data_IF_667518158244
#
_entry.id   IF_667518158244
#
_cell.length_a   1.000
_cell.length_b   1.000
_cell.length_c   1.000
_cell.angle_alpha   90.00
_cell.angle_beta   90.00
_cell.angle_gamma   90.00
#
_symmetry.space_group_name_H-M   'P 1'
#
loop_
_entity.id
_entity.type
_entity.pdbx_description
1 polymer ?
#
# COMPACT_ATOMS: atom_id res chain seq x y z
N UNK A 1 6.71 4.01 -31.35
CA UNK A 1 5.53 2.53 -31.60
C UNK A 1 5.94 1.52 -31.50
N UNK A 2 7.31 1.40 -31.99
CA UNK A 2 7.92 -0.06 -32.04
C UNK A 2 8.74 -0.41 -30.59
N UNK A 3 9.27 0.76 -29.81
CA UNK A 3 9.51 0.50 -28.09
C UNK A 3 8.20 0.31 -27.32
N UNK A 4 7.01 0.69 -27.77
CA UNK A 4 5.90 0.34 -26.71
C UNK A 4 5.60 -0.92 -26.76
N UNK A 5 5.48 -1.43 -28.31
CA UNK A 5 4.69 -2.46 -28.21
C UNK A 5 5.94 -3.48 -27.78
N UNK A 6 7.33 -3.51 -27.62
CA UNK A 6 8.35 -4.69 -27.27
C UNK A 6 8.12 -4.30 -25.59
N UNK A 7 7.71 -3.34 -25.25
CA UNK A 7 7.87 -3.19 -23.36
C UNK A 7 6.15 -4.05 -23.62
N UNK A 8 4.84 -3.65 -24.26
CA UNK A 8 3.90 -4.44 -24.11
C UNK A 8 3.88 -5.80 -24.15
N UNK A 9 4.98 -6.32 -24.88
CA UNK A 9 5.17 -7.77 -25.18
C UNK A 9 5.85 -8.30 -23.95
N UNK A 10 6.94 -7.43 -23.57
CA UNK A 10 7.76 -8.11 -22.41
C UNK A 10 7.07 -8.13 -21.21
N UNK A 11 5.94 -7.17 -20.83
CA UNK A 11 5.01 -7.13 -20.11
C UNK A 11 3.93 -8.31 -19.83
N UNK A 12 3.14 -8.59 -21.25
CA UNK A 12 2.09 -9.42 -21.21
C UNK A 12 3.54 -10.83 -21.25
N UNK A 13 4.41 -10.90 -21.38
CA UNK A 13 5.28 -12.29 -21.28
C UNK A 13 5.54 -12.57 -19.83
N UNK A 14 5.88 -11.70 -19.21
CA UNK A 14 6.28 -11.81 -17.50
C UNK A 14 4.96 -11.90 -17.13
N UNK A 15 4.18 -11.38 -17.24
CA UNK A 15 2.69 -11.31 -16.27
C UNK A 15 2.35 -13.38 -16.71
N UNK A 16 2.17 -13.87 -17.67
CA UNK A 16 2.16 -14.84 -18.32
C UNK A 16 3.29 -15.89 -17.36
N UNK A 17 3.99 -15.39 -17.33
CA UNK A 17 5.28 -16.35 -16.75
C UNK A 17 4.92 -16.74 -15.39
N UNK A 18 4.50 -15.13 -14.72
CA UNK A 18 3.98 -15.29 -12.74
C UNK A 18 2.60 -16.33 -12.74
N UNK A 19 1.66 -16.21 -14.04
CA UNK A 19 0.35 -16.77 -13.65
C UNK A 19 1.09 -18.25 -14.09
N UNK A 20 1.68 -18.61 -14.75
CA UNK A 20 2.04 -20.15 -15.10
C UNK A 20 2.94 -20.26 -13.89
N UNK A 21 3.82 -19.54 -13.00
CA UNK A 21 4.32 -20.45 -12.12
C UNK A 21 3.20 -20.52 -10.55
N UNK A 22 2.43 -19.57 -10.70
CA UNK A 22 0.90 -19.76 -9.61
C UNK A 22 0.29 -20.39 -9.82
N UNK A 23 -0.17 -21.24 -11.12
CA UNK A 23 -0.76 -22.31 -11.48
C UNK A 23 0.26 -23.92 -11.18
N UNK A 24 1.18 -23.32 -11.30
CA UNK A 24 2.04 -25.11 -11.17
C UNK A 24 2.29 -24.80 -9.96
N UNK A 25 2.29 -23.84 -8.63
CA UNK A 25 2.44 -24.19 -7.53
C UNK A 25 0.99 -24.80 -6.90
N UNK A 26 -0.19 -23.86 -7.72
CA UNK A 26 -1.58 -24.33 -6.64
C UNK A 26 -2.14 -25.61 -7.28
N UNK A 27 -1.64 -26.14 -8.23
CA UNK A 27 -0.96 -27.45 -8.59
C UNK A 27 -0.75 -28.35 -8.11
N UNK A 28 0.49 -28.34 -7.24
CA UNK A 28 1.43 -28.86 -6.36
C UNK A 28 0.51 -28.88 -5.34
N UNK A 29 0.02 -28.08 -4.76
CA UNK A 29 -0.40 -27.74 -3.54
C UNK A 29 -1.91 -28.76 -3.25
N UNK A 30 -2.81 -28.91 -4.51
CA UNK A 30 -3.61 -29.87 -4.37
C UNK A 30 -3.97 -31.25 -4.40
N UNK A 31 -2.28 -31.36 -4.30
CA UNK A 31 -2.11 -33.02 -3.66
C UNK A 31 -2.95 -34.27 -4.01
N UNK A 32 -4.77 -33.94 -4.36
CA UNK A 32 -5.23 -34.76 -3.90
C UNK A 32 -5.91 -34.53 -5.84
N UNK A 33 -5.79 -33.80 -6.47
CA UNK A 33 -6.74 -33.39 -7.98
C UNK A 33 -5.42 -33.64 -8.30
N UNK A 34 -5.62 -34.62 -9.74
CA UNK A 34 -5.26 -34.26 -10.85
C UNK A 34 -5.28 -33.22 -11.93
N UNK A 35 -4.76 -32.29 -11.66
CA UNK A 35 -4.92 -31.09 -12.76
C UNK A 35 -3.77 -31.49 -13.83
N UNK A 36 -3.96 -31.23 -14.59
CA UNK A 36 -2.89 -31.43 -15.85
C UNK A 36 -1.38 -30.26 -16.03
N UNK A 37 -0.62 -30.30 -16.44
CA UNK A 37 0.60 -29.47 -16.50
C UNK A 37 -0.39 -27.90 -16.94
N UNK A 38 0.66 -27.04 -16.97
CA UNK A 38 -0.05 -25.55 -17.70
C UNK A 38 0.07 -25.80 -18.88
N UNK A 39 1.17 -26.65 -20.18
CA UNK A 39 1.33 -26.87 -21.34
C UNK A 39 -0.24 -27.79 -22.05
N UNK A 40 -0.67 -28.36 -20.91
CA UNK A 40 -1.72 -29.44 -21.74
C UNK A 40 -3.21 -28.64 -21.17
N UNK A 41 -2.91 -27.39 -20.20
CA UNK A 41 -4.03 -26.54 -20.09
C UNK A 41 -5.02 -26.13 -21.50
N UNK A 42 -6.51 -26.27 -21.66
CA UNK A 42 -7.13 -26.20 -22.42
C UNK A 42 -6.78 -24.83 -22.35
N UNK A 43 -7.00 -23.88 -23.98
CA UNK A 43 -6.76 -22.29 -23.71
C UNK A 43 -7.63 -21.47 -23.18
N UNK A 44 -9.02 -21.96 -22.89
CA UNK A 44 -9.67 -21.35 -21.62
C UNK A 44 -9.52 -21.27 -20.55
N UNK A 45 -9.21 -22.53 -20.13
CA UNK A 45 -8.27 -22.52 -18.34
C UNK A 45 -7.68 -21.83 -18.64
N UNK A 46 -6.53 -21.64 -19.43
CA UNK A 46 -4.96 -20.74 -19.50
C UNK A 46 -5.73 -19.43 -19.27
N UNK A 47 -6.20 -18.98 -20.00
CA UNK A 47 -7.23 -17.50 -20.04
C UNK A 47 -7.97 -16.78 -18.86
N UNK A 48 -9.02 -18.18 -18.56
CA UNK A 48 -8.97 -17.71 -16.90
C UNK A 48 -8.19 -17.38 -16.09
N UNK A 49 -7.41 -18.27 -16.00
CA UNK A 49 -6.41 -18.04 -15.23
C UNK A 49 -5.26 -17.14 -14.82
N UNK A 50 -5.09 -16.60 -16.40
CA UNK A 50 -4.35 -15.60 -16.87
C UNK A 50 -5.35 -14.09 -15.97
N UNK A 51 -6.40 -14.11 -16.43
CA UNK A 51 -7.41 -13.11 -16.27
C UNK A 51 -7.91 -12.64 -14.26
N UNK A 52 -7.28 -14.09 -13.81
CA UNK A 52 -7.98 -14.06 -12.36
C UNK A 52 -6.34 -13.68 -11.44
N UNK A 53 -5.28 -14.15 -12.09
CA UNK A 53 -4.20 -13.80 -11.72
C UNK A 53 -3.91 -12.39 -11.57
N UNK A 54 -4.03 -11.69 -12.74
CA UNK A 54 -3.58 -10.51 -13.28
C UNK A 54 -4.62 -9.52 -12.54
N UNK A 55 -6.00 -9.99 -12.19
CA UNK A 55 -7.09 -9.33 -11.39
C UNK A 55 -6.79 -9.45 -9.75
N UNK A 56 -5.80 -10.97 -9.35
CA UNK A 56 -5.31 -10.60 -8.01
C UNK A 56 -4.02 -9.68 -7.52
N UNK A 57 -3.12 -9.57 -8.55
CA UNK A 57 -1.87 -8.53 -8.47
C UNK A 57 -2.24 -7.07 -8.70
N UNK A 58 -3.48 -6.85 -9.24
CA UNK A 58 -4.12 -5.55 -9.57
C UNK A 58 -4.29 -5.00 -8.05
N UNK A 59 -5.09 -6.31 -7.79
CA UNK A 59 -5.63 -5.84 -6.10
C UNK A 59 -4.66 -5.68 -4.77
N UNK A 60 -3.02 -6.37 -5.06
CA UNK A 60 -2.57 -6.61 -4.22
C UNK A 60 -1.64 -4.80 -4.48
N UNK A 61 -1.62 -4.59 -5.78
CA UNK A 61 -0.65 -2.97 -5.98
C UNK A 61 -1.90 -2.38 -5.36
N UNK A 62 -3.14 -2.13 -5.27
CA UNK A 62 -4.28 -1.04 -4.90
C UNK A 62 -3.62 -0.96 -3.35
N UNK A 63 -4.03 -2.33 -3.09
CA UNK A 63 -4.02 -2.59 -1.34
C UNK A 63 -2.60 -2.02 -1.18
N UNK A 64 -1.56 -2.16 -1.42
CA UNK A 64 0.42 -1.69 -1.35
C UNK A 64 0.35 -0.13 -1.41
N UNK A 65 -0.70 0.45 -2.35
CA UNK A 65 -0.57 1.89 -2.91
C UNK A 65 -1.60 2.64 -1.50
N UNK A 66 -2.47 1.99 -1.37
CA UNK A 66 -3.40 2.43 0.04
C UNK A 66 -2.84 2.33 1.63
N UNK A 67 -1.99 1.27 1.48
CA UNK A 67 -1.25 0.92 2.78
C UNK A 67 0.05 2.29 2.64
N UNK A 68 0.56 2.64 1.75
CA UNK A 68 1.39 3.71 1.15
C UNK A 68 1.01 5.07 2.05
N UNK A 69 -0.53 5.48 1.09
CA UNK A 69 -0.92 6.59 1.78
C UNK A 69 -1.18 6.67 3.10
N UNK A 70 -1.86 5.49 3.71
CA UNK A 70 -2.30 5.40 5.12
C UNK A 70 -1.32 5.81 5.84
N UNK A 71 0.45 4.96 6.00
CA UNK A 71 1.54 5.63 6.40
C UNK A 71 2.00 7.20 5.94
N UNK A 72 2.00 7.90 5.12
CA UNK A 72 1.93 8.62 4.75
C UNK A 72 1.19 9.95 5.98
N UNK A 73 -0.10 9.64 5.55
CA UNK A 73 -1.10 10.53 6.10
C UNK A 73 -1.05 9.89 8.21
N UNK A 74 -0.44 9.13 8.69
CA UNK A 74 0.12 8.60 9.68
C UNK A 74 1.15 9.67 10.29
N UNK A 75 1.80 9.69 9.21
CA UNK A 75 3.07 10.31 9.53
C UNK A 75 2.80 12.06 9.57
N UNK A 76 2.06 12.33 8.78
CA UNK A 76 1.68 13.86 8.42
C UNK A 76 1.12 14.09 9.48
N UNK A 77 0.28 13.11 10.41
CA UNK A 77 -1.29 13.51 11.81
C UNK A 77 0.30 13.08 13.13
N UNK A 78 0.97 12.86 13.21
CA UNK A 78 2.14 12.61 14.21
C UNK A 78 3.17 14.33 13.85
N UNK A 79 3.50 14.48 13.01
CA UNK A 79 4.20 15.55 13.45
C UNK A 79 3.42 17.39 13.11
N UNK A 80 1.92 17.17 12.54
CA UNK A 80 1.33 18.14 12.83
C UNK A 80 0.53 18.11 14.75
N UNK A 81 0.60 16.77 15.02
CA UNK A 81 0.76 16.60 16.50
C UNK A 81 1.45 17.15 17.75
N UNK A 82 2.91 16.63 17.06
CA UNK A 82 4.22 17.49 17.64
C UNK A 82 4.52 18.86 17.16
N UNK A 83 4.02 19.64 16.41
CA UNK A 83 3.99 21.13 16.12
C UNK A 83 3.44 21.58 17.25
N UNK A 84 1.66 20.93 17.07
CA UNK A 84 0.38 21.56 18.23
C UNK A 84 0.91 21.53 19.57
N UNK A 85 1.67 20.12 20.41
CA UNK A 85 2.32 20.15 21.56
C UNK A 85 3.03 21.18 21.55
N UNK A 86 4.14 21.37 20.54
CA UNK A 86 5.18 23.04 20.81
C UNK A 86 4.59 24.04 21.02
N UNK A 87 3.13 24.05 19.88
CA UNK A 87 2.76 25.43 20.41
C UNK A 87 1.87 25.80 21.59
N UNK A 88 1.31 24.58 22.32
CA UNK A 88 0.68 24.20 23.71
C UNK A 88 1.65 24.42 24.65
N UNK A 89 2.86 24.25 24.56
CA UNK A 89 3.58 24.57 25.60
C UNK A 89 4.25 26.15 24.82
N UNK A 90 4.58 26.18 24.25
CA UNK A 90 4.91 27.90 24.12
C UNK A 90 3.77 28.77 24.78
N UNK A 91 2.55 28.78 24.05
CA UNK A 91 1.63 29.38 24.93
C UNK A 91 1.54 29.21 26.55
N UNK A 92 1.74 28.48 27.41
CA UNK A 92 1.82 27.55 28.61
C UNK A 92 2.57 28.47 29.15
N UNK A 93 4.38 28.61 28.19
CA UNK A 93 5.04 29.47 29.59
C UNK A 93 4.47 30.90 29.12
N UNK A 94 4.16 31.22 27.91
CA UNK A 94 3.74 32.62 28.08
C UNK A 94 2.62 33.23 29.18
N UNK A 95 1.80 32.40 29.04
CA UNK A 95 0.70 32.43 30.17
C UNK A 95 1.03 32.66 31.21
N UNK A 96 2.57 31.53 31.66
CA UNK A 96 2.71 31.60 33.47
C UNK A 96 3.55 32.71 33.69
N UNK A 97 4.23 33.46 32.65
CA UNK A 97 5.17 34.52 32.62
C UNK A 97 4.09 36.02 32.60
N UNK A 98 3.06 35.73 31.84
CA UNK A 98 1.53 36.90 32.25
C UNK A 98 1.39 36.76 33.38
N UNK A 99 1.15 35.92 34.16
CA UNK A 99 0.32 35.76 35.71
C UNK A 99 1.73 35.98 36.80
N UNK A 100 2.69 35.71 36.50
CA UNK A 100 4.13 36.50 37.57
C UNK A 100 4.17 38.17 37.35
N UNK A 101 3.96 38.74 35.97
CA UNK A 101 4.10 39.73 36.26
C UNK A 101 2.58 40.88 36.16
N UNK A 102 1.52 39.75 36.73
CA UNK A 102 0.52 40.51 36.75
C UNK A 102 0.36 41.15 38.31
N UNK A 103 0.36 42.48 38.63
CA UNK A 103 -0.02 43.07 39.82
C UNK A 103 -0.60 42.32 40.74
N UNK A 104 -0.17 42.77 41.67
CA UNK A 104 -0.60 42.07 43.19
C UNK A 104 -2.35 43.18 43.25
N UNK A 105 -3.24 42.69 42.91
CA UNK A 105 -4.34 43.67 42.86
C UNK A 105 -4.60 43.31 44.08
N UNK A 106 -4.53 43.69 45.25
CA UNK A 106 -4.72 43.76 46.63
C UNK A 106 -3.56 44.37 47.81
N UNK A 107 -2.87 45.34 47.54
CA UNK A 107 -2.98 46.00 49.06
C UNK A 107 -3.18 47.81 49.08
N UNK A 108 -4.39 47.30 49.39
CA UNK A 108 -5.17 48.14 50.02
C UNK A 108 -4.81 48.43 51.66
#
# INVERSE_FOLDING_TARGET
MLQVLEKLVQFVEVKEGQAKQAYEHFRAALGNVALPPWEELPGTARRTWLAATHAADQRADIAEGMANLMRAERDDAKQECALLREKLEAARRELHLLREHAPAEGSA
#
